data_IF_901094301764
#
_entry.id   IF_901094301764
#
_cell.length_a   1.000
_cell.length_b   1.000
_cell.length_c   1.000
_cell.angle_alpha   90.00
_cell.angle_beta   90.00
_cell.angle_gamma   90.00
#
_symmetry.space_group_name_H-M   'P 1'
#
loop_
_entity.id
_entity.type
_entity.pdbx_description
1 polymer ?
#
# COMPACT_ATOMS: atom_id res chain seq x y z
N UNK A 1 -52.27 -16.96 -30.70
CA UNK A 1 -51.84 -16.93 -31.67
C UNK A 1 -49.90 -17.36 -31.25
N UNK A 2 -49.49 -18.62 -31.13
CA UNK A 2 -48.21 -18.64 -30.77
C UNK A 2 -47.01 -18.06 -29.61
N UNK A 3 -46.66 -18.16 -28.75
CA UNK A 3 -45.89 -19.59 -28.48
C UNK A 3 -44.14 -19.28 -28.61
N UNK A 4 -43.63 -19.40 -27.82
CA UNK A 4 -42.25 -20.10 -27.37
C UNK A 4 -41.54 -19.68 -26.49
N UNK A 5 -41.19 -20.79 -25.60
CA UNK A 5 -40.28 -21.01 -24.61
C UNK A 5 -38.91 -21.06 -24.64
N UNK A 6 -38.42 -20.79 -23.31
CA UNK A 6 -36.67 -21.58 -23.21
C UNK A 6 -35.91 -20.18 -22.77
N UNK A 7 -34.83 -20.45 -22.34
CA UNK A 7 -34.28 -21.06 -20.78
C UNK A 7 -32.74 -20.45 -20.54
N UNK A 8 -32.89 -20.38 -19.62
CA UNK A 8 -31.25 -20.25 -18.73
C UNK A 8 -29.87 -19.83 -19.32
N UNK A 9 -29.53 -19.04 -18.80
CA UNK A 9 -27.67 -18.99 -17.69
C UNK A 9 -26.84 -17.69 -17.77
N UNK A 10 -25.94 -17.83 -16.86
CA UNK A 10 -25.87 -16.46 -16.82
C UNK A 10 -24.15 -16.31 -17.60
N UNK A 11 -24.35 -15.26 -17.57
CA UNK A 11 -22.73 -14.22 -18.18
C UNK A 11 -21.26 -15.03 -17.74
N UNK A 12 -21.03 -15.98 -17.97
CA UNK A 12 -19.28 -15.98 -17.88
C UNK A 12 -18.48 -14.88 -18.23
N UNK A 13 -18.12 -13.98 -17.45
CA UNK A 13 -17.32 -13.10 -17.50
C UNK A 13 -15.50 -13.79 -18.26
N UNK A 14 -15.45 -14.23 -19.36
CA UNK A 14 -14.19 -14.63 -19.35
C UNK A 14 -12.99 -13.17 -19.75
N UNK A 15 -11.99 -13.25 -18.62
CA UNK A 15 -10.87 -12.66 -19.15
C UNK A 15 -10.00 -13.05 -20.09
N UNK A 16 -10.32 -12.43 -21.06
CA UNK A 16 -9.10 -11.82 -22.38
C UNK A 16 -8.34 -11.06 -21.91
N UNK A 17 -7.24 -11.88 -22.24
CA UNK A 17 -5.83 -10.52 -22.65
C UNK A 17 -5.75 -10.24 -23.79
N UNK A 18 -5.69 -8.89 -23.55
CA UNK A 18 -5.09 -8.02 -24.38
C UNK A 18 -3.79 -7.57 -24.75
N UNK A 19 -3.83 -8.17 -26.01
CA UNK A 19 -2.38 -8.08 -26.25
C UNK A 19 -1.72 -6.79 -26.76
N UNK A 20 -0.60 -5.99 -26.29
CA UNK A 20 -0.18 -4.85 -26.56
C UNK A 20 0.75 -4.94 -26.35
N UNK A 21 1.88 -5.77 -26.64
CA UNK A 21 3.37 -5.83 -27.40
C UNK A 21 4.02 -4.71 -28.11
N UNK A 22 4.32 -3.52 -28.28
CA UNK A 22 5.09 -2.79 -28.55
C UNK A 22 5.28 -1.64 -27.82
N UNK A 23 6.90 -1.33 -28.47
CA UNK A 23 7.38 0.48 -27.89
C UNK A 23 7.43 0.30 -26.04
N UNK A 24 8.51 -0.04 -25.49
CA UNK A 24 8.94 1.09 -24.39
C UNK A 24 10.41 0.34 -24.18
N UNK A 25 11.28 0.90 -25.10
CA UNK A 25 12.96 0.32 -24.46
C UNK A 25 14.04 1.83 -25.00
N UNK A 26 13.50 2.90 -24.27
CA UNK A 26 14.32 4.04 -24.18
C UNK A 26 13.85 4.91 -23.16
N UNK A 27 14.33 4.90 -21.99
CA UNK A 27 14.63 5.83 -21.27
C UNK A 27 15.13 5.59 -19.90
N UNK A 28 16.52 5.72 -19.66
CA UNK A 28 17.15 5.09 -18.23
C UNK A 28 18.30 6.53 -18.34
N UNK A 29 17.40 7.45 -18.03
CA UNK A 29 18.87 8.65 -17.25
C UNK A 29 20.21 8.00 -16.44
N UNK A 30 21.20 8.06 -16.97
CA UNK A 30 22.29 7.50 -16.19
C UNK A 30 22.81 8.53 -15.14
N UNK A 31 23.15 7.77 -14.05
CA UNK A 31 23.69 8.48 -12.51
C UNK A 31 24.90 8.99 -12.36
N UNK A 32 24.83 10.18 -12.53
CA UNK A 32 26.46 10.93 -12.61
C UNK A 32 26.51 11.64 -11.40
N UNK A 33 27.51 11.38 -10.47
CA UNK A 33 27.62 12.36 -9.09
C UNK A 33 26.99 13.85 -8.31
N UNK A 34 26.50 13.53 -7.41
CA UNK A 34 26.42 14.59 -6.83
C UNK A 34 26.91 14.89 -5.71
N UNK A 35 27.99 15.53 -5.39
CA UNK A 35 29.22 15.59 -4.17
C UNK A 35 28.32 16.77 -3.47
N UNK A 36 28.81 16.74 -2.63
CA UNK A 36 27.68 17.45 -1.41
C UNK A 36 28.96 18.38 -0.98
N UNK A 37 28.89 19.91 -0.76
CA UNK A 37 29.68 20.84 0.28
C UNK A 37 29.50 20.74 1.55
N UNK A 38 30.57 20.27 2.22
CA UNK A 38 30.80 20.73 3.70
C UNK A 38 30.75 21.73 3.94
N UNK A 39 29.77 21.94 4.94
CA UNK A 39 29.86 23.89 5.76
C UNK A 39 30.18 23.58 6.89
N UNK A 40 31.28 23.81 7.80
CA UNK A 40 31.18 23.35 8.73
C UNK A 40 31.16 24.91 9.74
N UNK A 41 30.35 24.45 10.75
CA UNK A 41 30.43 25.93 11.86
C UNK A 41 30.19 25.20 13.23
N UNK A 42 31.62 26.11 13.56
CA UNK A 42 32.17 25.92 14.84
C UNK A 42 31.34 26.92 15.56
N UNK A 43 30.74 26.61 16.93
CA UNK A 43 30.15 27.66 17.93
C UNK A 43 31.44 27.27 19.01
N UNK A 44 32.14 27.81 19.62
CA UNK A 44 33.04 28.05 20.79
C UNK A 44 32.75 29.40 21.62
N UNK A 45 32.39 29.19 23.14
CA UNK A 45 32.29 29.68 24.14
C UNK A 45 30.51 29.97 24.86
N UNK A 46 30.82 30.29 25.98
CA UNK A 46 31.57 30.08 27.06
C UNK A 46 31.04 29.30 28.58
N UNK A 47 31.87 28.98 29.79
CA UNK A 47 31.57 29.18 31.03
C UNK A 47 31.32 30.54 31.62
N UNK A 48 29.96 30.69 32.18
CA UNK A 48 29.85 31.78 33.33
C UNK A 48 29.53 30.85 34.48
N UNK A 49 30.39 30.70 36.05
CA UNK A 49 29.29 30.44 37.14
C UNK A 49 29.46 31.69 37.74
N UNK A 50 28.20 31.91 38.54
CA UNK A 50 27.95 32.54 39.88
C UNK A 50 27.01 32.08 40.80
N UNK A 51 27.57 31.68 42.34
CA UNK A 51 26.88 31.99 43.47
C UNK A 51 25.35 31.67 43.70
N UNK A 52 25.44 30.98 44.63
CA UNK A 52 25.08 30.50 45.81
C UNK A 52 23.76 31.92 47.06
N UNK A 53 22.51 31.87 46.93
CA UNK A 53 21.98 31.81 48.01
C UNK A 53 20.93 31.22 48.83
N UNK A 54 21.48 30.68 50.01
CA UNK A 54 20.62 29.71 50.62
C UNK A 54 19.25 30.78 51.28
N UNK A 55 17.92 30.16 51.33
CA UNK A 55 17.00 30.00 52.30
C UNK A 55 16.17 29.36 52.59
N UNK A 56 15.63 29.43 53.79
CA UNK A 56 15.42 28.01 54.31
C UNK A 56 13.78 28.05 54.49
N UNK A 57 13.34 26.74 54.78
CA UNK A 57 12.55 26.30 55.35
C UNK A 57 11.01 26.05 54.82
N UNK A 58 10.41 24.68 54.60
CA UNK A 58 9.25 24.02 55.22
C UNK A 58 9.33 22.59 54.78
N UNK A 59 9.55 21.24 55.87
CA UNK A 59 8.48 20.30 55.26
C UNK A 59 7.00 20.55 55.12
N UNK A 60 6.39 19.80 53.78
CA UNK A 60 5.53 19.38 53.81
C UNK A 60 5.61 17.72 52.83
N UNK A 61 4.75 16.62 53.51
CA UNK A 61 4.85 15.31 52.93
C UNK A 61 3.79 14.98 51.62
N UNK A 62 3.88 13.88 51.39
CA UNK A 62 3.15 13.39 50.53
C UNK A 62 2.60 14.03 48.80
N UNK A 63 2.57 12.97 47.89
CA UNK A 63 2.36 12.40 47.28
C UNK A 63 3.34 11.84 46.23
N UNK A 64 3.99 10.35 45.99
CA UNK A 64 4.47 9.86 45.36
C UNK A 64 3.45 9.26 44.76
N UNK A 65 2.64 10.12 43.37
CA UNK A 65 1.72 9.19 42.39
C UNK A 65 2.09 9.30 41.08
N UNK A 66 3.57 9.23 40.76
CA UNK A 66 4.01 9.64 39.57
C UNK A 66 4.21 8.24 38.69
N UNK A 67 4.20 7.23 39.37
CA UNK A 67 5.02 5.97 38.93
C UNK A 67 4.60 5.39 38.13
N UNK A 68 2.68 5.27 38.08
CA UNK A 68 2.43 4.45 37.02
C UNK A 68 1.96 4.40 35.41
N UNK A 69 2.18 5.85 35.17
CA UNK A 69 2.07 6.25 33.80
C UNK A 69 3.01 6.54 33.08
N UNK A 70 4.36 6.40 33.41
CA UNK A 70 5.44 6.73 32.71
C UNK A 70 6.16 5.45 32.31
N UNK A 71 5.57 4.55 32.53
CA UNK A 71 5.95 2.78 32.45
C UNK A 71 5.63 2.44 30.85
N UNK A 72 4.11 2.64 30.52
CA UNK A 72 3.35 2.14 29.43
C UNK A 72 4.22 2.26 27.61
N UNK A 73 4.79 3.45 27.85
CA UNK A 73 5.44 3.96 26.40
C UNK A 73 6.89 4.07 26.29
N UNK A 74 7.46 3.35 27.14
CA UNK A 74 8.97 3.32 27.38
C UNK A 74 9.58 1.48 27.04
N UNK A 75 8.76 1.18 25.90
CA UNK A 75 9.04 -0.10 25.22
C UNK A 75 9.90 0.36 23.91
N UNK A 76 11.30 -0.16 23.99
CA UNK A 76 12.39 -0.11 22.79
C UNK A 76 11.80 -1.19 22.22
N UNK A 77 10.58 -1.26 21.64
CA UNK A 77 10.52 -2.29 20.15
C UNK A 77 10.77 -2.22 19.06
N UNK A 78 11.64 -2.94 18.59
CA UNK A 78 12.45 -3.27 17.14
C UNK A 78 11.72 -3.51 16.20
N UNK A 79 10.57 -4.12 17.07
CA UNK A 79 9.56 -4.73 16.29
C UNK A 79 10.01 -5.97 16.31
N UNK A 80 10.01 -6.78 17.28
CA UNK A 80 10.45 -8.53 17.44
C UNK A 80 9.33 -8.73 17.52
N UNK A 81 8.45 -8.17 18.48
CA UNK A 81 7.15 -8.53 18.79
C UNK A 81 6.53 -8.52 17.40
N UNK A 82 6.13 -8.23 16.19
CA UNK A 82 5.44 -7.80 15.09
C UNK A 82 6.09 -8.95 14.19
N UNK A 83 7.49 -9.29 14.32
CA UNK A 83 8.34 -10.26 13.56
C UNK A 83 7.72 -11.91 13.83
N UNK A 84 7.60 -12.07 15.36
CA UNK A 84 7.45 -13.01 15.78
C UNK A 84 5.43 -13.48 15.93
N UNK A 85 4.97 -12.10 16.10
CA UNK A 85 3.41 -12.29 15.40
C UNK A 85 2.86 -12.80 14.04
N UNK A 86 4.15 -12.40 13.36
CA UNK A 86 3.27 -12.56 11.65
C UNK A 86 4.61 -13.74 11.15
N UNK A 87 5.39 -14.31 12.25
CA UNK A 87 6.46 -15.29 11.45
C UNK A 87 5.60 -16.42 10.83
N UNK A 88 4.62 -16.95 11.10
CA UNK A 88 4.50 -17.99 10.56
C UNK A 88 3.58 -17.62 9.36
N UNK A 89 2.89 -16.32 9.27
CA UNK A 89 1.86 -16.24 7.61
C UNK A 89 3.26 -15.93 6.63
N UNK A 90 4.09 -15.02 7.11
CA UNK A 90 5.42 -14.98 6.31
C UNK A 90 6.00 -16.45 5.75
N UNK A 91 5.81 -17.41 6.54
CA UNK A 91 5.93 -18.81 6.04
C UNK A 91 5.11 -19.69 5.51
N UNK A 92 4.17 -19.07 5.24
CA UNK A 92 2.92 -19.84 4.65
C UNK A 92 3.11 -18.78 3.40
N UNK A 93 3.55 -17.79 3.25
CA UNK A 93 3.76 -16.98 1.35
C UNK A 93 4.59 -17.83 1.26
N UNK A 94 6.26 -17.46 1.64
CA UNK A 94 7.39 -18.34 1.22
C UNK A 94 7.31 -19.38 1.02
N UNK A 95 6.45 -20.66 1.30
CA UNK A 95 6.01 -22.03 0.83
C UNK A 95 5.73 -22.28 -0.38
N UNK A 96 5.02 -20.78 -0.97
CA UNK A 96 3.91 -20.79 -1.86
C UNK A 96 4.60 -20.31 -3.22
N UNK A 97 6.39 -20.03 -2.69
CA UNK A 97 7.34 -19.20 -4.32
C UNK A 97 7.69 -20.25 -4.90
N UNK A 98 7.48 -21.36 -4.65
CA UNK A 98 8.21 -22.45 -5.80
C UNK A 98 7.26 -22.99 -6.53
N UNK A 99 6.11 -22.83 -6.47
CA UNK A 99 4.98 -22.97 -6.99
C UNK A 99 4.37 -22.16 -7.61
N UNK A 100 4.49 -21.10 -7.52
CA UNK A 100 4.44 -19.35 -8.15
C UNK A 100 5.50 -19.42 -8.71
N UNK A 101 6.46 -19.21 -8.30
CA UNK A 101 7.69 -18.64 -9.72
C UNK A 101 7.61 -19.71 -10.70
N UNK A 102 7.32 -21.00 -10.86
CA UNK A 102 7.09 -22.05 -11.97
C UNK A 102 6.20 -21.66 -12.75
N UNK A 103 4.94 -21.07 -12.32
CA UNK A 103 3.78 -20.69 -13.29
C UNK A 103 4.12 -19.77 -14.44
N UNK A 104 3.39 -19.75 -15.57
CA UNK A 104 3.88 -18.54 -16.68
C UNK A 104 3.25 -17.64 -16.43
N UNK A 105 3.49 -16.33 -16.99
CA UNK A 105 2.85 -14.79 -16.74
C UNK A 105 1.40 -15.33 -16.62
N UNK A 106 1.16 -16.23 -18.39
CA UNK A 106 -0.62 -16.41 -18.14
C UNK A 106 -1.31 -16.88 -16.94
N UNK A 107 -0.57 -18.18 -16.83
CA UNK A 107 -0.95 -18.84 -15.20
C UNK A 107 -1.28 -17.84 -14.49
N UNK A 108 -0.08 -16.63 -13.85
CA UNK A 108 -0.31 -15.98 -12.82
C UNK A 108 -0.91 -15.08 -13.23
N UNK A 109 -1.18 -14.56 -14.30
CA UNK A 109 -2.71 -13.45 -14.19
C UNK A 109 -4.03 -14.49 -14.09
N UNK A 110 -4.20 -15.36 -14.54
CA UNK A 110 -5.07 -16.31 -14.13
C UNK A 110 -5.68 -16.47 -12.52
N UNK A 111 -3.98 -16.73 -11.81
CA UNK A 111 -4.69 -16.42 -10.26
C UNK A 111 -5.31 -15.29 -10.35
N UNK A 112 -5.54 -14.23 -10.81
CA UNK A 112 -6.27 -13.01 -10.07
C UNK A 112 -7.80 -13.59 -10.55
N UNK A 113 -7.98 -13.90 -11.42
CA UNK A 113 -9.16 -14.48 -11.88
C UNK A 113 -9.81 -15.39 -10.65
N UNK A 114 -9.02 -16.52 -10.34
CA UNK A 114 -9.56 -17.48 -9.49
C UNK A 114 -9.82 -16.88 -8.27
N UNK A 115 -8.82 -16.19 -7.47
CA UNK A 115 -8.72 -15.23 -6.64
C UNK A 115 -9.97 -14.49 -6.31
N UNK A 116 -10.13 -13.95 -7.22
CA UNK A 116 -11.34 -12.54 -7.36
C UNK A 116 -12.83 -13.15 -7.54
N UNK A 117 -12.52 -14.59 -8.02
CA UNK A 117 -14.16 -15.22 -7.88
C UNK A 117 -14.06 -15.87 -6.35
N UNK A 118 -13.29 -16.33 -5.57
CA UNK A 118 -12.90 -16.97 -4.32
C UNK A 118 -13.62 -15.90 -3.47
N UNK A 119 -12.96 -14.69 -3.69
CA UNK A 119 -13.24 -13.18 -2.51
C UNK A 119 -14.59 -13.19 -2.99
N UNK A 120 -15.16 -13.31 -4.14
CA UNK A 120 -16.83 -12.37 -4.53
C UNK A 120 -17.61 -13.74 -4.03
N UNK A 121 -16.93 -14.92 -3.99
CA UNK A 121 -18.20 -16.12 -3.19
C UNK A 121 -18.34 -16.03 -1.69
N UNK A 122 -17.41 -15.05 -1.51
CA UNK A 122 -17.35 -14.66 0.02
C UNK A 122 -16.29 -15.41 0.94
N UNK A 123 -15.38 -15.76 0.26
CA UNK A 123 -14.14 -16.36 1.10
C UNK A 123 -13.15 -15.41 1.69
N UNK A 124 -12.76 -16.15 2.70
CA UNK A 124 -12.25 -14.05 3.16
C UNK A 124 -11.12 -13.65 3.06
N UNK A 125 -10.76 -12.38 2.83
CA UNK A 125 -9.62 -12.00 2.33
C UNK A 125 -8.03 -12.31 3.30
N UNK A 126 -8.02 -12.41 4.67
CA UNK A 126 -7.57 -13.09 5.29
C UNK A 126 -6.57 -14.59 4.90
N UNK A 127 -8.15 -15.18 4.31
CA UNK A 127 -7.79 -16.78 4.03
C UNK A 127 -6.71 -16.74 2.69
N UNK A 128 -7.15 -15.59 1.83
CA UNK A 128 -6.88 -15.47 0.74
C UNK A 128 -5.20 -14.85 0.71
N UNK A 129 -5.12 -14.69 1.74
CA UNK A 129 -3.85 -13.28 1.84
C UNK A 129 -2.37 -14.19 1.48
N UNK A 130 -1.89 -15.56 1.88
CA UNK A 130 -0.85 -16.30 1.67
C UNK A 130 -0.79 -16.18 0.55
N UNK A 131 -1.91 -16.95 -0.25
CA UNK A 131 -1.70 -16.89 -2.45
C UNK A 131 -1.45 -15.43 -3.04
N UNK A 132 -2.27 -14.37 -2.42
CA UNK A 132 -2.34 -13.05 -3.31
C UNK A 132 -1.24 -12.83 -2.97
N UNK A 133 -0.61 -12.82 -1.58
CA UNK A 133 0.76 -12.27 -1.35
C UNK A 133 1.84 -12.97 -2.11
N UNK A 134 1.89 -13.44 -2.15
CA UNK A 134 2.70 -14.61 -3.07
C UNK A 134 2.78 -14.32 -4.19
N UNK A 135 1.30 -14.11 -5.04
CA UNK A 135 1.13 -14.14 -6.37
C UNK A 135 1.67 -12.61 -7.24
N UNK A 136 1.14 -11.50 -5.99
CA UNK A 136 1.99 -10.19 -6.39
C UNK A 136 3.34 -10.05 -5.91
N UNK A 137 4.46 -10.74 -5.10
CA UNK A 137 5.85 -10.53 -4.58
C UNK A 137 6.72 -11.36 -5.85
N UNK A 138 5.87 -12.24 -6.92
CA UNK A 138 6.55 -13.46 -8.03
C UNK A 138 6.39 -12.14 -9.06
N UNK A 139 4.90 -11.28 -9.30
CA UNK A 139 4.33 -10.10 -10.26
C UNK A 139 5.61 -9.38 -10.32
N UNK A 140 5.80 -8.76 -8.84
CA UNK A 140 6.89 -7.71 -8.86
C UNK A 140 8.00 -7.64 -9.08
N UNK A 141 8.63 -8.75 -8.96
CA UNK A 141 10.03 -9.99 -9.41
C UNK A 141 10.01 -9.81 -10.90
N UNK A 142 8.95 -10.25 -11.77
CA UNK A 142 8.81 -10.16 -13.40
C UNK A 142 8.77 -8.97 -13.55
N UNK A 143 7.99 -8.03 -13.42
CA UNK A 143 8.07 -6.90 -13.74
C UNK A 143 8.60 -5.34 -13.57
N UNK A 144 9.48 -5.33 -12.20
CA UNK A 144 9.94 -4.39 -11.57
C UNK A 144 11.56 -5.33 -11.33
N UNK A 145 11.70 -6.39 -11.28
CA UNK A 145 13.22 -6.68 -10.82
C UNK A 145 13.24 -6.48 -9.17
N UNK A 146 12.18 -6.77 -8.65
CA UNK A 146 11.85 -5.99 -7.06
C UNK A 146 11.24 -7.38 -6.36
N UNK A 147 11.78 -8.33 -5.59
CA UNK A 147 11.42 -9.23 -4.66
C UNK A 147 10.92 -9.01 -3.39
N UNK A 148 9.83 -8.34 -3.29
CA UNK A 148 9.48 -7.90 -1.44
C UNK A 148 10.12 -9.08 -0.54
N UNK A 149 10.74 -7.89 0.61
CA UNK A 149 11.00 -8.89 1.55
C UNK A 149 10.18 -9.09 2.65
N UNK A 150 10.82 -10.28 3.44
CA UNK A 150 9.73 -10.27 4.71
C UNK A 150 8.63 -9.35 5.80
N UNK A 151 9.99 -8.60 5.92
CA UNK A 151 9.45 -7.14 6.58
C UNK A 151 8.81 -6.23 5.71
N UNK A 152 8.56 -6.18 4.28
CA UNK A 152 7.85 -5.90 3.68
C UNK A 152 5.88 -6.53 3.32
N UNK A 153 6.54 -7.70 3.21
CA UNK A 153 5.38 -8.71 3.29
C UNK A 153 4.31 -8.11 4.91
N UNK A 154 5.10 -8.37 5.94
CA UNK A 154 4.63 -7.95 7.27
C UNK A 154 4.06 -6.66 7.41
N UNK A 155 4.04 -5.79 6.70
CA UNK A 155 3.94 -4.17 6.64
C UNK A 155 2.63 -4.35 5.60
N UNK A 156 2.60 -5.23 4.86
CA UNK A 156 1.50 -5.40 3.35
C UNK A 156 0.28 -5.94 4.61
N UNK A 157 0.56 -7.11 5.80
CA UNK A 157 -0.43 -7.68 6.63
C UNK A 157 -0.68 -6.77 7.43
N UNK A 158 0.04 -5.83 8.08
CA UNK A 158 -0.33 -4.94 9.19
C UNK A 158 -1.25 -3.83 8.44
N UNK A 159 -0.95 -3.76 7.17
CA UNK A 159 -1.81 -2.16 6.69
C UNK A 159 -3.22 -3.44 6.16
N UNK A 160 -3.37 -4.18 5.68
CA UNK A 160 -4.41 -5.01 5.81
C UNK A 160 -4.94 -5.08 6.66
N UNK A 161 -4.91 -5.34 7.91
CA UNK A 161 -5.84 -5.31 9.15
C UNK A 161 -5.69 -4.10 9.73
N UNK A 162 -5.51 -2.43 8.55
CA UNK A 162 -6.19 -1.32 8.89
C UNK A 162 -5.41 -0.87 10.13
N UNK A 163 -4.07 -1.56 10.19
CA UNK A 163 -3.38 -0.95 11.52
C UNK A 163 -2.51 0.19 10.69
N UNK A 164 -1.46 0.86 11.23
CA UNK A 164 -0.37 1.63 10.65
C UNK A 164 0.91 1.08 10.50
N UNK A 165 1.78 0.63 9.62
CA UNK A 165 3.13 0.20 9.52
C UNK A 165 3.95 1.21 9.25
N UNK A 166 4.77 1.33 10.57
CA UNK A 166 5.75 2.20 10.84
C UNK A 166 7.01 1.30 9.99
N UNK A 167 7.94 2.21 9.33
CA UNK A 167 8.92 1.51 8.41
C UNK A 167 10.01 3.17 8.06
N UNK A 168 10.88 2.37 8.35
CA UNK A 168 11.81 3.67 8.26
C UNK A 168 11.80 4.16 6.24
N UNK A 169 12.46 5.17 6.12
CA UNK A 169 12.91 6.08 4.40
C UNK A 169 13.68 4.86 4.19
N UNK A 170 13.73 4.46 2.88
CA UNK A 170 14.17 3.04 2.15
C UNK A 170 13.80 1.47 2.19
N UNK A 171 13.16 1.40 3.22
CA UNK A 171 12.21 0.30 3.20
C UNK A 171 11.28 -0.26 2.08
N UNK A 172 10.87 0.40 1.27
CA UNK A 172 9.98 0.19 0.11
C UNK A 172 8.88 0.43 0.94
N UNK A 173 8.33 1.42 0.99
CA UNK A 173 6.80 1.28 1.76
C UNK A 173 5.93 1.64 0.69
N UNK A 174 6.21 2.15 -0.82
CA UNK A 174 5.34 2.34 -2.38
C UNK A 174 5.14 0.64 -2.48
N UNK A 175 6.66 0.11 -2.47
CA UNK A 175 6.20 -1.75 -2.63
C UNK A 175 5.20 -2.23 -1.90
N UNK A 176 5.77 -1.98 -1.02
CA UNK A 176 4.95 -2.23 0.23
C UNK A 176 3.44 -2.21 -0.34
N UNK A 177 2.39 -1.23 -0.21
CA UNK A 177 1.43 -0.48 -0.55
C UNK A 177 0.46 -1.45 -1.99
N UNK A 178 1.63 -1.94 -2.79
CA UNK A 178 0.80 -2.65 -3.90
C UNK A 178 0.00 -4.13 -3.01
N UNK A 179 0.82 -4.63 -2.03
CA UNK A 179 0.18 -6.21 -1.56
C UNK A 179 -0.63 -5.97 -1.12
N UNK A 180 -1.39 -5.34 0.20
CA UNK A 180 -2.93 -5.18 0.54
C UNK A 180 -3.81 -4.56 0.05
N UNK A 181 -2.98 -3.49 -1.68
CA UNK A 181 -4.11 -3.42 -2.60
C UNK A 181 -4.70 -3.66 -3.42
N UNK A 182 -3.77 -5.03 -3.94
CA UNK A 182 -4.32 -5.94 -4.72
C UNK A 182 -5.29 -6.86 -3.77
N UNK A 183 -4.67 -7.52 -2.66
CA UNK A 183 -5.95 -8.46 -2.01
C UNK A 183 -7.17 -7.39 -1.99
N UNK A 184 -7.11 -5.81 -0.89
CA UNK A 184 -8.49 -5.93 -0.77
C UNK A 184 -9.39 -5.27 -2.44
N UNK A 185 -8.62 -5.11 -3.04
CA UNK A 185 -9.07 -4.83 -4.86
C UNK A 185 -9.83 -6.18 -5.18
N UNK A 186 -9.34 -7.30 -4.83
CA UNK A 186 -10.44 -8.58 -5.40
C UNK A 186 -11.40 -8.85 -4.70
N UNK A 187 -12.10 -7.67 -3.74
CA UNK A 187 -13.42 -7.60 -3.34
C UNK A 187 -14.35 -6.99 -4.04
N UNK A 188 -13.33 -6.15 -4.98
CA UNK A 188 -14.25 -5.34 -6.05
C UNK A 188 -15.31 -4.21 -5.38
N UNK A 189 -14.12 -3.51 -4.43
CA UNK A 189 -15.10 -2.30 -3.62
C UNK A 189 -14.30 -1.32 -4.56
N UNK A 190 -13.60 -1.41 -5.13
CA UNK A 190 -12.23 -0.47 -4.95
C UNK A 190 -11.49 -0.43 -3.96
N UNK A 191 -10.03 0.34 -4.08
CA UNK A 191 -8.61 0.92 -3.29
C UNK A 191 -8.24 2.03 -3.66
N UNK A 192 -7.99 2.86 -2.80
CA UNK A 192 -7.53 4.29 -3.13
C UNK A 192 -6.38 4.03 -2.14
N UNK A 193 -5.14 4.40 -3.25
CA UNK A 193 -3.79 4.40 -2.46
C UNK A 193 -3.53 6.52 -2.82
N UNK A 194 -3.94 6.87 -1.69
CA UNK A 194 -3.45 8.10 -0.89
C UNK A 194 -1.93 8.57 -1.26
N UNK A 195 -1.61 10.16 -1.48
CA UNK A 195 -0.90 10.12 -1.14
C UNK A 195 -0.54 11.92 -0.80
N UNK A 196 0.51 12.16 -0.40
CA UNK A 196 0.78 13.82 -0.48
C UNK A 196 0.82 14.68 -1.28
N UNK A 197 0.83 14.55 -2.68
CA UNK A 197 0.96 15.37 -3.91
C UNK A 197 0.88 14.40 -4.99
N UNK A 198 0.23 14.97 -6.35
CA UNK A 198 0.02 14.47 -7.55
C UNK A 198 0.95 13.91 -8.08
N UNK A 199 2.10 14.63 -8.26
CA UNK A 199 3.84 14.10 -8.51
C UNK A 199 4.17 12.56 -7.89
N UNK A 200 3.68 12.71 -6.39
CA UNK A 200 3.52 11.23 -6.17
C UNK A 200 2.54 10.14 -6.63
N UNK A 201 1.45 10.48 -6.20
CA UNK A 201 0.37 9.76 -6.95
C UNK A 201 0.53 8.91 -8.39
N UNK A 202 0.84 10.35 -9.03
CA UNK A 202 1.65 9.91 -11.10
C UNK A 202 2.44 8.78 -10.48
N UNK A 203 3.61 9.17 -10.35
CA UNK A 203 4.69 8.21 -10.02
C UNK A 203 4.49 6.92 -9.03
N UNK A 204 3.99 6.27 -8.84
CA UNK A 204 3.61 5.45 -8.17
C UNK A 204 2.30 4.50 -8.75
N UNK A 205 1.64 5.08 -9.24
CA UNK A 205 0.70 4.66 -10.72
C UNK A 205 1.07 4.52 -11.46
N UNK A 206 2.69 4.89 -12.21
CA UNK A 206 2.74 4.64 -13.57
C UNK A 206 3.92 3.48 -12.73
N UNK A 207 4.54 4.08 -12.02
CA UNK A 207 5.72 2.46 -11.17
C UNK A 207 5.33 1.07 -10.85
N UNK A 208 4.58 1.48 -9.56
CA UNK A 208 4.46 0.28 -8.76
C UNK A 208 3.43 -0.31 -9.69
N UNK A 209 2.37 0.71 -10.18
CA UNK A 209 0.73 -0.01 -10.75
C UNK A 209 1.08 -0.66 -11.85
N UNK A 210 2.33 -1.00 -12.36
CA UNK A 210 2.39 -2.00 -13.46
C UNK A 210 2.02 -3.29 -13.01
N UNK A 211 2.60 -3.33 -11.86
CA UNK A 211 2.33 -4.85 -10.89
C UNK A 211 1.02 -5.36 -11.05
N UNK A 212 -0.16 -4.48 -10.37
CA UNK A 212 -1.52 -4.74 -10.69
C UNK A 212 -1.81 -5.02 -11.76
N UNK A 213 -1.46 -4.16 -12.73
CA UNK A 213 -2.09 -4.34 -14.17
C UNK A 213 -1.42 -5.15 -14.92
N UNK A 214 -0.41 -6.06 -14.85
CA UNK A 214 0.16 -6.82 -15.31
C UNK A 214 -0.43 -8.40 -14.73
N UNK A 215 -1.03 -8.03 -13.23
CA UNK A 215 -2.08 -8.87 -12.87
C UNK A 215 -3.40 -9.02 -13.67
N UNK A 216 -3.71 -7.69 -14.29
CA UNK A 216 -5.01 -7.80 -14.88
C UNK A 216 -6.18 -6.92 -14.07
N UNK A 217 -5.37 -6.32 -13.04
CA UNK A 217 -6.52 -5.10 -12.27
C UNK A 217 -6.31 -3.71 -13.01
N UNK A 218 -7.30 -3.23 -12.99
CA UNK A 218 -7.44 -1.82 -13.80
C UNK A 218 -6.67 -1.17 -12.64
N UNK A 219 -5.90 -0.01 -13.00
CA UNK A 219 -5.68 1.07 -12.07
C UNK A 219 -5.67 2.67 -12.51
N UNK A 220 -6.55 3.37 -12.08
CA UNK A 220 -6.99 4.75 -12.20
C UNK A 220 -5.97 5.42 -11.06
N UNK A 221 -5.89 6.68 -11.70
CA UNK A 221 -5.22 8.35 -11.31
C UNK A 221 -6.27 9.03 -11.32
N UNK A 222 -6.23 9.78 -9.91
CA UNK A 222 -7.11 11.02 -10.29
C UNK A 222 -5.95 12.00 -9.94
N UNK A 223 -5.98 13.13 -11.09
CA UNK A 223 -5.42 14.70 -10.91
C UNK A 223 -6.07 15.84 -10.77
N UNK A 224 -5.24 16.62 -9.84
CA UNK A 224 -6.05 18.12 -10.65
C UNK A 224 -6.32 18.26 -12.06
N UNK A 225 -7.01 18.72 -12.35
CA UNK A 225 -7.73 19.60 -13.45
C UNK A 225 -8.64 18.39 -14.62
N UNK A 226 -9.11 17.37 -13.88
CA UNK A 226 -9.86 16.14 -14.45
C UNK A 226 -11.58 16.37 -14.76
N UNK A 227 -12.10 15.97 -15.79
CA UNK A 227 -13.35 16.77 -15.73
C UNK A 227 -14.25 15.04 -14.61
N UNK A 228 -15.67 15.89 -14.53
CA UNK A 228 -15.99 14.59 -13.86
C UNK A 228 -16.42 13.32 -14.24
N UNK A 229 -16.52 13.10 -15.76
CA UNK A 229 -16.14 11.73 -16.89
C UNK A 229 -14.92 11.11 -16.32
N UNK A 230 -13.90 11.36 -16.18
CA UNK A 230 -12.66 10.92 -16.19
C UNK A 230 -12.37 10.85 -15.05
N UNK A 231 -12.95 11.71 -13.83
CA UNK A 231 -13.00 10.84 -12.33
C UNK A 231 -13.81 9.82 -12.31
N UNK A 232 -14.83 9.48 -12.06
CA UNK A 232 -15.98 8.71 -12.42
C UNK A 232 -15.13 7.42 -13.28
N UNK A 233 -14.29 7.48 -14.17
CA UNK A 233 -13.69 6.42 -14.88
C UNK A 233 -12.52 6.21 -13.84
N UNK A 234 -11.59 6.57 -13.61
CA UNK A 234 -10.91 5.92 -12.82
C UNK A 234 -10.91 5.87 -11.30
N UNK A 235 -12.35 6.42 -10.59
CA UNK A 235 -12.64 5.45 -9.55
C UNK A 235 -13.94 4.26 -9.85
N UNK A 236 -13.99 3.88 -11.33
CA UNK A 236 -14.24 2.85 -11.50
C UNK A 236 -13.00 1.72 -11.51
N UNK A 237 -11.69 1.85 -11.52
CA UNK A 237 -10.86 1.01 -11.47
C UNK A 237 -10.25 0.37 -10.24
N UNK A 238 -10.30 -1.11 -10.01
CA UNK A 238 -9.77 -1.75 -9.04
C UNK A 238 -9.12 -0.94 -7.87
N UNK A 239 -8.11 -0.09 -8.45
CA UNK A 239 -7.01 0.41 -7.68
C UNK A 239 -6.59 1.89 -8.37
N UNK A 240 -6.75 2.78 -7.61
CA UNK A 240 -7.20 4.44 -7.26
C UNK A 240 -6.01 4.98 -7.15
N UNK A 241 -5.38 6.16 -7.24
CA UNK A 241 -4.29 6.59 -7.03
C UNK A 241 -4.92 8.31 -7.15
N UNK A 242 -4.55 8.78 -5.43
CA UNK A 242 -5.25 9.99 -5.21
C UNK A 242 -4.88 11.15 -4.85
N UNK A 243 -5.02 11.94 -4.47
CA UNK A 243 -4.11 12.89 -3.39
C UNK A 243 -5.27 13.19 -2.53
N UNK A 244 -5.17 13.20 -0.78
CA UNK A 244 -5.95 13.56 0.02
C UNK A 244 -7.02 14.70 -0.38
N UNK A 245 -6.55 15.74 -1.16
CA UNK A 245 -7.33 16.78 -1.00
C UNK A 245 -8.18 16.56 -1.93
N UNK A 246 -7.66 15.91 -3.76
CA UNK A 246 -8.88 15.41 -4.48
C UNK A 246 -9.89 14.55 -3.70
N UNK A 247 -9.23 13.75 -3.01
CA UNK A 247 -10.38 12.55 -2.64
C UNK A 247 -11.31 13.18 -1.88
N UNK A 248 -11.00 14.34 -1.09
CA UNK A 248 -11.78 15.20 0.38
C UNK A 248 -12.74 15.81 -0.65
N UNK A 249 -12.39 16.86 -1.94
CA UNK A 249 -13.17 17.35 -2.35
C UNK A 249 -14.29 16.63 -3.79
N UNK A 250 -13.62 15.78 -4.19
CA UNK A 250 -14.58 14.72 -4.87
C UNK A 250 -15.82 13.81 -4.07
N UNK A 251 -15.09 13.69 -2.67
CA UNK A 251 -16.30 13.74 -1.46
C UNK A 251 -17.57 14.44 -1.47
N UNK A 252 -16.82 15.82 -1.12
CA UNK A 252 -17.49 16.73 -0.93
C UNK A 252 -18.68 17.01 -2.29
N UNK A 253 -18.53 16.96 -3.63
CA UNK A 253 -18.80 17.39 -4.79
C UNK A 253 -19.97 16.20 -5.08
N UNK A 254 -19.47 14.89 -4.79
CA UNK A 254 -20.75 13.91 -4.85
C UNK A 254 -21.98 14.47 -3.71
N UNK A 255 -21.65 14.90 -2.77
CA UNK A 255 -22.78 15.16 -2.05
C UNK A 255 -23.49 16.69 -2.28
N UNK A 256 -22.89 17.66 -2.92
CA UNK A 256 -23.46 18.80 -3.37
C UNK A 256 -23.76 18.83 -4.85
N UNK A 257 -24.13 16.93 -5.99
CA UNK A 257 -24.32 17.05 -7.19
C UNK A 257 -26.46 16.75 -6.95
N UNK A 258 -26.67 17.26 -7.48
CA UNK A 258 -28.55 17.61 -7.37
C UNK A 258 -29.18 16.47 -8.08
N UNK A 259 -27.85 15.97 -9.30
CA UNK A 259 -28.75 14.42 -9.89
C UNK A 259 -27.41 13.55 -9.50
N UNK A 260 -28.23 12.30 -9.27
CA UNK A 260 -27.71 11.29 -8.63
C UNK A 260 -27.13 10.23 -9.98
N UNK A 261 -26.10 10.43 -9.89
CA UNK A 261 -25.55 9.84 -11.55
C UNK A 261 -25.37 7.88 -11.30
#
# INVERSE_FOLDING_TARGET
MAAHLCDSSPLLNHCRPALSHLYWKSFIPNRTNYQKPHVGFSFSGAKTSKKTSNRTGRMLVTASLGGLLGGIFKGTDTGESTRQQYAAAVDNINRLEAETSSLTDSQLREKTCLLKERAQQGESLDSLLPEAFAVVREASKRVLGLRPFDVQLIGGMVLHKGEIAEMRTGEGKTLVAILPAYLNALGGKGVHVVTVNDYLARRDCEWVGQVPRFLGLKVGLIQQNMTSEQRRENYLCDITYVTNSELGFDYLRDNLATEKC
#
